data_IF_234490085010
#
_entry.id   IF_234490085010
#
_cell.length_a   1.000
_cell.length_b   1.000
_cell.length_c   1.000
_cell.angle_alpha   90.00
_cell.angle_beta   90.00
_cell.angle_gamma   90.00
#
_symmetry.space_group_name_H-M   'P 1'
#
loop_
_entity.id
_entity.type
_entity.pdbx_description
1 polymer ?
#
# COMPACT_ATOMS: atom_id res chain seq x y z
N UNK A 1 -3.29 9.98 -29.38
CA UNK A 1 -4.25 10.97 -28.79
C UNK A 1 -5.86 11.13 -28.33
N UNK A 2 -7.06 10.43 -29.11
CA UNK A 2 -7.90 9.88 -28.46
C UNK A 2 -7.89 9.27 -27.22
N UNK A 3 -7.16 8.19 -26.98
CA UNK A 3 -6.86 7.41 -25.61
C UNK A 3 -6.78 7.78 -24.59
N UNK A 4 -5.63 8.90 -24.66
CA UNK A 4 -5.41 9.84 -23.75
C UNK A 4 -6.94 11.05 -23.14
N UNK A 5 -7.11 11.15 -24.16
CA UNK A 5 -8.94 12.10 -23.49
C UNK A 5 -9.70 11.22 -23.06
N UNK A 6 -9.91 10.12 -23.94
CA UNK A 6 -10.73 9.03 -22.97
C UNK A 6 -10.67 8.83 -21.33
N UNK A 7 -9.11 8.29 -21.02
CA UNK A 7 -8.69 8.05 -20.03
C UNK A 7 -8.73 9.67 -19.23
N UNK A 8 -8.94 10.58 -19.68
CA UNK A 8 -9.27 12.06 -18.78
C UNK A 8 -10.25 12.35 -18.28
N UNK A 9 -11.48 12.14 -19.62
CA UNK A 9 -12.66 12.12 -19.26
C UNK A 9 -13.48 10.93 -18.28
N UNK A 10 -12.47 9.86 -18.26
CA UNK A 10 -12.95 8.92 -17.51
C UNK A 10 -12.80 9.25 -15.60
N UNK A 11 -11.10 9.69 -15.51
CA UNK A 11 -10.77 10.22 -14.38
C UNK A 11 -11.81 11.60 -14.12
N UNK A 12 -11.90 12.54 -14.56
CA UNK A 12 -13.59 13.38 -14.23
C UNK A 12 -14.92 13.19 -14.05
N UNK A 13 -14.99 11.56 -13.92
CA UNK A 13 -16.44 10.64 -13.61
C UNK A 13 -16.10 11.25 -12.07
N UNK A 14 -17.80 11.63 -11.84
CA UNK A 14 -18.15 12.22 -10.61
C UNK A 14 -18.06 11.27 -9.53
N UNK A 15 -17.82 9.84 -9.57
CA UNK A 15 -17.83 9.01 -8.67
C UNK A 15 -16.39 8.64 -8.56
N UNK A 16 -15.10 8.89 -9.66
CA UNK A 16 -13.64 8.94 -8.97
C UNK A 16 -13.48 9.98 -8.70
N UNK A 17 -14.23 11.25 -8.86
CA UNK A 17 -13.61 12.78 -8.09
C UNK A 17 -13.60 12.86 -7.07
N UNK A 18 -14.83 11.94 -6.73
CA UNK A 18 -15.58 11.74 -5.14
C UNK A 18 -14.77 10.93 -4.21
N UNK A 19 -14.52 9.72 -4.93
CA UNK A 19 -13.11 8.73 -3.80
C UNK A 19 -12.47 9.03 -4.14
N UNK A 20 -11.70 9.68 -5.14
CA UNK A 20 -10.78 10.85 -4.89
C UNK A 20 -10.16 11.83 -3.38
N UNK A 21 -11.46 12.64 -3.71
CA UNK A 21 -11.26 13.45 -2.38
C UNK A 21 -11.80 12.55 -0.90
N UNK A 22 -11.84 11.96 -0.85
CA UNK A 22 -12.41 10.80 0.56
C UNK A 22 -11.33 9.94 0.10
N UNK A 23 -10.25 9.88 -0.37
CA UNK A 23 -9.36 9.01 -0.77
C UNK A 23 -8.28 10.22 0.02
N UNK A 24 -7.84 11.41 -0.22
CA UNK A 24 -7.40 12.99 -0.04
C UNK A 24 -7.55 13.09 1.49
N UNK A 25 -8.94 12.73 2.63
CA UNK A 25 -9.39 12.89 3.24
C UNK A 25 -8.44 11.72 4.03
N UNK A 26 -8.88 10.24 3.65
CA UNK A 26 -8.42 9.43 4.60
C UNK A 26 -7.03 9.31 4.19
N UNK A 27 -6.14 9.93 3.49
CA UNK A 27 -4.59 10.22 3.43
C UNK A 27 -4.35 11.29 4.61
N UNK A 28 -5.14 12.57 4.81
CA UNK A 28 -5.02 13.09 5.69
C UNK A 28 -4.90 12.28 7.19
N UNK A 29 -6.11 11.54 7.41
CA UNK A 29 -6.33 10.90 8.17
C UNK A 29 -5.11 9.86 8.51
N UNK A 30 -4.53 8.81 8.06
CA UNK A 30 -3.54 7.91 7.91
C UNK A 30 -2.36 8.61 7.89
N UNK A 31 -2.38 10.09 7.08
CA UNK A 31 -1.43 11.04 7.47
C UNK A 31 -0.78 11.12 8.75
N UNK A 32 -2.16 11.32 9.78
CA UNK A 32 -1.35 11.41 11.12
C UNK A 32 -1.32 9.96 11.82
N UNK A 33 -1.54 9.16 11.07
CA UNK A 33 -1.66 7.43 11.76
C UNK A 33 0.27 6.74 11.29
N UNK A 34 0.37 6.49 9.82
CA UNK A 34 1.31 5.94 9.22
C UNK A 34 2.76 6.18 9.91
N UNK A 35 3.22 6.73 9.98
CA UNK A 35 4.31 7.12 9.84
C UNK A 35 4.56 7.59 11.52
N UNK A 36 3.54 8.49 11.40
CA UNK A 36 4.17 9.91 12.88
C UNK A 36 4.03 9.26 13.97
N UNK A 37 3.14 8.37 14.06
CA UNK A 37 2.70 8.16 15.32
C UNK A 37 3.70 7.19 16.30
N UNK A 38 4.28 6.24 15.97
CA UNK A 38 5.78 5.71 16.55
C UNK A 38 6.87 6.55 16.90
N UNK A 39 6.93 7.81 16.46
CA UNK A 39 7.57 8.78 16.57
C UNK A 39 7.02 9.90 17.10
N UNK A 40 5.75 10.15 17.18
CA UNK A 40 5.00 10.84 17.88
C UNK A 40 4.81 10.36 19.25
N UNK A 41 4.45 9.11 19.04
CA UNK A 41 4.13 8.45 20.59
C UNK A 41 5.59 8.34 21.75
N UNK A 42 6.72 8.34 20.78
CA UNK A 42 7.78 8.30 21.95
C UNK A 42 8.35 9.71 21.93
N UNK A 43 7.73 11.16 20.95
CA UNK A 43 7.89 12.40 21.34
C UNK A 43 7.30 12.65 22.55
N UNK A 44 5.98 12.05 22.24
CA UNK A 44 4.65 12.87 22.94
C UNK A 44 5.02 11.89 24.80
N UNK A 45 5.50 11.19 24.35
CA UNK A 45 6.23 10.37 25.65
C UNK A 45 7.62 11.05 26.38
N UNK A 46 8.05 11.61 25.26
CA UNK A 46 9.58 12.36 25.79
C UNK A 46 9.11 13.77 26.27
N UNK A 47 7.98 14.11 26.08
CA UNK A 47 7.41 15.51 26.59
C UNK A 47 6.10 14.90 27.30
N UNK A 48 6.62 13.93 28.27
CA UNK A 48 5.44 13.58 29.04
C UNK A 48 4.00 13.60 29.06
N UNK A 49 3.42 13.85 27.75
CA UNK A 49 2.13 13.38 28.08
C UNK A 49 1.59 12.48 27.89
N UNK A 50 0.38 12.28 29.12
CA UNK A 50 -0.72 11.17 29.18
C UNK A 50 -1.34 10.58 27.68
N UNK A 51 -1.41 9.11 28.30
CA UNK A 51 -1.76 8.30 26.60
C UNK A 51 -3.38 8.41 26.70
N UNK A 52 -3.90 9.18 25.97
CA UNK A 52 -5.20 8.95 25.65
C UNK A 52 -5.68 7.60 24.78
N UNK A 53 -6.62 7.37 25.38
CA UNK A 53 -7.56 5.83 25.26
C UNK A 53 -7.36 6.03 23.29
N UNK A 54 -7.46 7.23 22.61
CA UNK A 54 -7.09 7.13 20.96
C UNK A 54 -5.96 6.43 20.30
N UNK A 55 -4.94 7.29 20.81
CA UNK A 55 -3.67 7.01 20.82
C UNK A 55 -2.92 5.63 20.87
N UNK A 56 -3.69 4.90 22.41
CA UNK A 56 -3.24 3.48 22.19
C UNK A 56 -4.12 2.46 21.41
N UNK A 57 -5.09 2.80 21.03
CA UNK A 57 -6.04 1.82 19.85
C UNK A 57 -5.33 2.05 18.76
N UNK A 58 -5.10 3.42 18.40
CA UNK A 58 -3.95 4.05 17.05
C UNK A 58 -2.87 2.85 16.81
N UNK A 59 -1.94 2.95 17.89
CA UNK A 59 -0.63 2.10 18.30
C UNK A 59 -1.29 0.22 17.76
N UNK A 60 -2.28 0.02 18.61
CA UNK A 60 -2.43 -1.55 18.30
C UNK A 60 -2.62 -1.60 16.82
N UNK A 61 -3.65 -0.75 16.13
CA UNK A 61 -3.85 -1.44 14.83
C UNK A 61 -2.44 -1.12 13.37
N UNK A 62 -1.58 0.00 13.93
CA UNK A 62 -0.54 0.37 13.70
C UNK A 62 0.14 -1.38 13.48
N UNK A 63 0.21 -1.32 14.94
CA UNK A 63 1.63 -2.32 15.53
C UNK A 63 1.11 -3.77 14.60
N UNK A 64 -0.49 -4.19 14.86
CA UNK A 64 -1.04 -5.30 13.97
C UNK A 64 -0.84 -5.20 12.56
N UNK A 65 -0.82 -4.11 11.96
CA UNK A 65 -0.35 -3.99 10.58
C UNK A 65 0.96 -4.83 9.97
N UNK A 66 1.81 -3.92 10.88
CA UNK A 66 3.69 -4.35 10.53
C UNK A 66 3.58 -5.58 10.59
N UNK A 67 3.06 -5.85 12.14
CA UNK A 67 3.76 -7.44 12.60
C UNK A 67 2.92 -8.50 11.46
N UNK A 68 1.65 -8.45 10.94
CA UNK A 68 1.00 -9.17 10.17
C UNK A 68 1.97 -9.42 8.89
N UNK A 69 2.09 -8.59 8.15
CA UNK A 69 2.82 -7.91 7.27
C UNK A 69 4.43 -8.40 7.49
N UNK A 70 5.19 -8.21 8.52
CA UNK A 70 6.33 -9.10 8.79
C UNK A 70 5.81 -10.68 8.85
N UNK A 71 4.80 -11.18 9.33
CA UNK A 71 5.06 -12.34 9.18
C UNK A 71 5.23 -12.99 7.96
N UNK A 72 4.31 -12.24 7.06
CA UNK A 72 3.91 -12.60 5.73
C UNK A 72 5.32 -12.62 5.11
N UNK A 73 5.80 -11.75 5.36
CA UNK A 73 6.81 -11.30 4.43
C UNK A 73 8.01 -12.78 4.98
N UNK A 74 8.00 -12.99 6.39
CA UNK A 74 9.12 -14.26 6.90
C UNK A 74 8.15 -15.90 6.30
N UNK A 75 7.19 -15.76 6.01
CA UNK A 75 6.86 -16.95 5.57
C UNK A 75 7.01 -17.16 4.03
N UNK A 76 6.71 -16.37 3.56
CA UNK A 76 7.22 -16.34 2.04
C UNK A 76 8.53 -16.36 2.13
N UNK A 77 9.44 -15.84 2.23
CA UNK A 77 10.97 -15.91 2.11
C UNK A 77 11.30 -17.37 2.51
N UNK A 78 10.76 -18.58 3.37
CA UNK A 78 10.87 -19.29 4.04
C UNK A 78 10.15 -20.36 2.93
N UNK A 79 9.01 -20.56 2.74
CA UNK A 79 7.87 -21.59 2.24
C UNK A 79 7.57 -21.07 0.67
N UNK A 80 7.86 -19.85 0.48
CA UNK A 80 6.93 -19.45 -0.93
C UNK A 80 5.37 -19.59 -0.78
N UNK A 81 5.06 -19.18 0.51
CA UNK A 81 3.48 -19.46 0.82
C UNK A 81 3.17 -17.76 1.23
N UNK A 82 1.87 -17.97 1.08
CA UNK A 82 1.01 -16.48 1.53
C UNK A 82 0.11 -17.23 2.40
N UNK A 83 0.14 -17.20 4.33
CA UNK A 83 -0.83 -17.49 4.94
C UNK A 83 -1.88 -17.05 4.80
N UNK A 84 -3.51 -17.69 4.35
CA UNK A 84 -4.69 -16.99 4.24
C UNK A 84 -5.18 -16.83 5.65
N UNK A 85 -4.77 -17.07 6.57
CA UNK A 85 -4.89 -16.95 8.77
C UNK A 85 -4.17 -15.67 8.52
N UNK A 86 -3.23 -15.24 7.93
CA UNK A 86 -2.89 -13.70 7.93
C UNK A 86 -3.50 -12.19 7.04
N UNK A 87 -3.71 -12.95 6.24
CA UNK A 87 -4.13 -12.20 4.94
C UNK A 87 -5.81 -11.73 5.15
N UNK A 88 -6.44 -12.62 5.77
CA UNK A 88 -8.20 -12.03 5.79
C UNK A 88 -8.14 -11.30 7.45
N UNK A 89 -7.73 -11.73 8.14
CA UNK A 89 -7.47 -10.78 9.15
C UNK A 89 -6.55 -9.32 8.72
N UNK A 90 -6.18 -9.63 7.76
CA UNK A 90 -5.38 -7.83 7.76
C UNK A 90 -6.78 -6.99 6.81
N UNK A 91 -6.93 -7.98 5.43
CA UNK A 91 -8.19 -7.32 4.90
C UNK A 91 -9.52 -6.89 6.04
N UNK A 92 -9.99 -7.49 6.93
CA UNK A 92 -10.61 -7.34 7.81
C UNK A 92 -10.48 -6.23 8.56
N UNK A 93 -9.19 -5.84 8.88
CA UNK A 93 -8.95 -4.59 9.97
C UNK A 93 -9.05 -4.11 9.14
N UNK A 94 -8.04 -3.85 7.92
CA UNK A 94 -8.24 -2.51 7.03
C UNK A 94 -9.44 -1.85 7.06
N UNK A 95 -10.66 -3.25 6.58
CA UNK A 95 -11.96 -2.15 6.33
C UNK A 95 -12.27 -1.87 7.48
N UNK A 96 -12.20 -2.01 8.61
CA UNK A 96 -13.06 -1.81 9.82
C UNK A 96 -12.26 -0.25 9.87
N UNK A 97 -11.25 -0.28 10.18
CA UNK A 97 -9.90 0.98 9.84
C UNK A 97 -10.34 2.25 8.79
N UNK A 98 -10.87 1.32 7.90
CA UNK A 98 -10.52 2.36 6.71
C UNK A 98 -11.31 3.79 6.97
N UNK A 99 -11.04 4.64 6.87
CA UNK A 99 -11.99 6.13 6.91
C UNK A 99 -13.32 6.27 6.42
N UNK A 100 -13.10 5.95 4.76
CA UNK A 100 -13.87 5.53 3.68
C UNK A 100 -14.11 4.05 3.27
N UNK A 101 -15.08 3.39 3.25
CA UNK A 101 -15.29 2.10 3.12
C UNK A 101 -15.67 1.90 1.78
N UNK A 102 -15.97 2.93 0.52
CA UNK A 102 -16.09 2.41 -0.57
C UNK A 102 -14.90 2.89 -1.51
N UNK A 103 -14.25 4.00 -0.69
CA UNK A 103 -12.51 3.88 -1.44
C UNK A 103 -11.96 2.87 -1.25
N UNK A 104 -11.69 2.42 0.07
CA UNK A 104 -11.28 1.16 0.41
C UNK A 104 -11.29 -0.34 -0.49
N UNK A 105 -12.47 -0.24 -1.05
CA UNK A 105 -13.16 -0.93 -1.62
C UNK A 105 -12.78 -1.30 -3.11
N UNK A 106 -12.97 -0.15 -3.68
CA UNK A 106 -12.42 0.44 -5.12
C UNK A 106 -10.99 -0.08 -5.33
N UNK A 107 -9.99 0.42 -3.82
CA UNK A 107 -8.54 0.40 -4.07
C UNK A 107 -8.49 -1.40 -3.74
N UNK A 108 -9.35 -2.04 -3.14
CA UNK A 108 -8.65 -3.55 -2.96
C UNK A 108 -9.42 -3.80 -4.57
N UNK A 109 -10.24 -3.70 -5.41
CA UNK A 109 -10.45 -4.34 -6.26
C UNK A 109 -9.95 -3.68 -7.52
N UNK A 110 -8.82 -2.34 -7.47
CA UNK A 110 -8.40 -2.08 -8.49
C UNK A 110 -6.84 -2.95 -8.43
N UNK A 111 -6.20 -3.12 -7.11
CA UNK A 111 -5.00 -3.61 -7.01
C UNK A 111 -5.52 -5.47 -7.50
N UNK A 112 -6.56 -5.96 -6.82
CA UNK A 112 -7.15 -7.26 -7.33
C UNK A 112 -7.06 -7.67 -8.77
N UNK A 113 -7.44 -6.64 -10.12
CA UNK A 113 -8.13 -6.74 -10.56
C UNK A 113 -6.87 -6.77 -11.31
N UNK A 114 -5.86 -5.72 -11.43
CA UNK A 114 -4.55 -5.33 -11.92
C UNK A 114 -3.77 -6.22 -11.69
N UNK A 115 -3.52 -6.76 -10.80
CA UNK A 115 -2.67 -8.37 -10.32
C UNK A 115 -3.14 -9.36 -10.99
N UNK A 116 -4.22 -9.92 -11.04
CA UNK A 116 -4.84 -11.07 -11.85
C UNK A 116 -4.63 -10.72 -13.05
N UNK A 117 -4.62 -9.78 -14.19
CA UNK A 117 -4.16 -9.53 -15.35
C UNK A 117 -3.07 -9.25 -15.61
N UNK A 118 -2.32 -9.23 -14.65
CA UNK A 118 -0.89 -9.17 -14.48
C UNK A 118 -0.25 -10.51 -14.29
N UNK A 119 -0.76 -11.69 -13.52
CA UNK A 119 -0.29 -13.15 -13.57
C UNK A 119 -1.17 -13.62 -14.90
N UNK A 120 -2.37 -13.58 -15.06
CA UNK A 120 -2.93 -13.91 -16.87
C UNK A 120 -1.93 -13.75 -17.75
N UNK A 121 -1.52 -12.47 -18.01
CA UNK A 121 -0.58 -12.59 -18.97
C UNK A 121 0.72 -12.85 -19.37
N UNK A 122 1.19 -12.58 -17.63
CA UNK A 122 2.82 -13.10 -17.44
C UNK A 122 2.94 -14.91 -17.73
N UNK A 123 1.42 -15.38 -17.15
CA UNK A 123 1.68 -16.82 -17.56
C UNK A 123 1.31 -17.18 -18.26
N UNK A 124 0.47 -16.34 -19.84
CA UNK A 124 0.87 -16.69 -21.12
C UNK A 124 2.08 -17.08 -21.62
N UNK A 125 2.71 -15.98 -20.91
CA UNK A 125 3.96 -15.50 -21.63
C UNK A 125 5.17 -16.52 -21.67
N UNK A 126 4.95 -16.58 -20.07
CA UNK A 126 5.78 -18.02 -19.15
C UNK A 126 5.63 -19.27 -19.56
N UNK A 127 4.11 -19.24 -20.19
CA UNK A 127 3.60 -20.47 -20.47
C UNK A 127 3.57 -21.54 -19.43
N UNK A 128 3.65 -21.37 -18.14
CA UNK A 128 3.86 -22.06 -17.01
C UNK A 128 3.48 -21.01 -15.44
N UNK A 129 2.86 -21.14 -14.38
CA UNK A 129 2.27 -20.56 -13.86
C UNK A 129 2.99 -19.06 -13.20
N UNK A 130 3.27 -17.98 -13.78
CA UNK A 130 4.14 -17.13 -13.52
C UNK A 130 4.23 -16.26 -11.94
N UNK A 131 3.14 -16.40 -11.56
CA UNK A 131 2.74 -15.44 -10.23
C UNK A 131 1.89 -16.06 -9.24
N UNK A 132 2.38 -16.53 -7.80
CA UNK A 132 1.36 -17.23 -7.04
C UNK A 132 -0.06 -16.01 -6.98
N UNK A 133 -1.03 -17.07 -6.59
CA UNK A 133 -2.65 -16.46 -6.32
C UNK A 133 -2.50 -15.95 -5.30
N UNK A 134 -1.45 -16.45 -3.79
CA UNK A 134 -0.80 -15.57 -2.55
C UNK A 134 -1.07 -14.20 -2.59
N UNK A 135 -0.15 -13.86 -3.68
CA UNK A 135 0.61 -12.34 -4.35
C UNK A 135 -0.64 -11.77 -4.53
N UNK A 136 -1.42 -11.85 -5.62
CA UNK A 136 -3.36 -11.49 -5.88
C UNK A 136 -4.04 -10.67 -4.23
N UNK A 137 -3.92 -11.82 -3.59
CA UNK A 137 -4.75 -11.90 -2.21
C UNK A 137 -4.33 -10.98 -1.08
N UNK A 138 -2.74 -11.26 -1.17
CA UNK A 138 -2.17 -10.04 -0.61
C UNK A 138 -2.41 -8.41 -0.60
N UNK A 139 -2.14 -8.19 -2.20
CA UNK A 139 -2.32 -6.67 -2.59
C UNK A 139 -4.22 -6.51 -2.73
N UNK A 140 -5.21 -7.12 -2.55
CA UNK A 140 -6.22 -7.34 -2.38
C UNK A 140 -6.02 -6.61 -0.68
N UNK A 141 -5.39 -7.69 0.58
CA UNK A 141 -5.84 -7.45 1.70
C UNK A 141 -5.00 -5.79 1.56
N UNK A 142 -4.18 -5.40 1.42
CA UNK A 142 -3.36 -4.04 1.46
C UNK A 142 -4.32 -3.00 0.71
N UNK A 143 -5.12 -3.32 -0.07
CA UNK A 143 -6.06 -2.01 -0.38
C UNK A 143 -6.68 -1.00 0.48
N UNK A 144 -7.45 -1.55 1.28
CA UNK A 144 -8.11 -1.08 2.30
C UNK A 144 -6.98 -0.16 3.64
N UNK A 145 -5.79 -0.86 3.24
CA UNK A 145 -4.57 0.18 4.28
C UNK A 145 -4.00 1.20 3.06
N UNK A 146 -3.52 1.00 2.36
CA UNK A 146 -3.01 2.11 1.66
C UNK A 146 -3.99 3.16 0.81
N UNK A 147 -5.35 2.75 0.42
CA UNK A 147 -6.29 3.30 -0.29
C UNK A 147 -5.99 3.49 -1.73
N UNK A 148 -6.32 4.54 -2.50
CA UNK A 148 -6.26 4.98 -3.92
C UNK A 148 -5.05 5.45 -4.09
N UNK A 149 -4.56 6.11 -3.34
CA UNK A 149 -3.51 6.96 -3.92
C UNK A 149 -1.69 6.29 -3.44
N UNK A 150 -2.59 5.23 -2.60
CA UNK A 150 -0.76 5.00 -2.43
C UNK A 150 -0.84 3.44 -3.15
N UNK A 151 -1.66 3.24 -3.92
CA UNK A 151 -1.57 2.64 -4.89
C UNK A 151 -0.09 2.26 -5.80
N UNK A 152 0.01 3.31 -6.60
CA UNK A 152 1.17 3.85 -7.45
C UNK A 152 2.28 3.87 -6.33
N UNK A 153 2.51 4.78 -5.27
CA UNK A 153 3.80 4.60 -4.84
C UNK A 153 4.11 3.47 -4.25
N UNK A 154 2.75 2.20 -4.14
CA UNK A 154 3.58 0.78 -3.09
C UNK A 154 4.02 0.13 -4.62
N UNK A 155 3.35 0.63 -5.61
CA UNK A 155 3.67 -0.64 -6.53
C UNK A 155 5.48 -0.21 -7.70
N UNK A 156 5.24 1.04 -7.60
CA UNK A 156 6.59 1.88 -7.52
C UNK A 156 7.68 1.22 -6.78
N UNK A 157 7.54 1.45 -5.38
CA UNK A 157 8.52 0.84 -4.45
C UNK A 157 8.81 -0.72 -4.31
N UNK A 158 7.84 -1.27 -4.39
CA UNK A 158 7.93 -2.70 -5.01
C UNK A 158 8.41 -3.17 -6.09
N UNK A 159 8.33 -2.95 -7.18
CA UNK A 159 8.99 -3.04 -8.22
C UNK A 159 9.77 -2.33 -8.84
N UNK A 160 10.45 -1.11 -7.94
CA UNK A 160 12.01 -0.74 -8.15
C UNK A 160 12.49 -1.83 -7.16
N UNK A 161 12.45 -1.92 -5.77
CA UNK A 161 13.82 -3.12 -4.89
C UNK A 161 13.60 -4.12 -5.45
N UNK A 162 12.32 -5.01 -6.05
CA UNK A 162 12.22 -6.09 -6.68
C UNK A 162 12.99 -6.35 -7.81
N UNK A 163 13.22 -5.26 -8.80
CA UNK A 163 14.11 -5.25 -9.91
C UNK A 163 15.77 -5.22 -9.29
N UNK A 164 16.03 -4.37 -8.18
CA UNK A 164 17.55 -3.99 -8.10
C UNK A 164 17.82 -5.34 -7.54
N UNK A 165 16.96 -5.81 -6.64
CA UNK A 165 17.17 -7.37 -6.20
C UNK A 165 17.49 -8.49 -7.42
N UNK A 166 16.71 -8.61 -7.91
CA UNK A 166 16.60 -9.67 -9.32
C UNK A 166 18.03 -9.34 -9.75
N UNK A 167 17.92 -7.92 -10.27
CA UNK A 167 19.32 -7.39 -11.05
C UNK A 167 20.50 -7.83 -10.61
N UNK A 168 20.63 -7.63 -8.98
CA UNK A 168 21.59 -7.77 -8.19
C UNK A 168 22.05 -9.55 -8.25
N UNK A 169 21.18 -10.20 -8.53
CA UNK A 169 21.72 -11.61 -8.10
C UNK A 169 21.49 -12.34 -9.71
N UNK A 170 21.20 -11.80 -10.56
CA UNK A 170 21.64 -11.99 -11.99
C UNK A 170 22.66 -11.55 -12.37
N UNK A 171 23.03 -10.62 -12.22
CA UNK A 171 24.45 -10.17 -12.66
C UNK A 171 25.97 -10.19 -11.31
N UNK A 172 25.40 -10.44 -10.05
CA UNK A 172 26.63 -10.32 -9.41
C UNK A 172 26.60 -12.66 -8.81
N UNK A 173 25.93 -12.62 -8.90
CA UNK A 173 25.35 -14.36 -7.92
C UNK A 173 25.55 -14.92 -9.51
N UNK A 174 25.15 -15.00 -10.70
CA UNK A 174 24.41 -15.33 -11.62
C UNK A 174 23.33 -16.72 -11.29
N UNK A 175 22.82 -16.30 -10.07
CA UNK A 175 21.71 -16.92 -10.13
C UNK A 175 20.10 -16.69 -10.47
N UNK A 176 19.28 -17.37 -10.83
CA UNK A 176 17.86 -17.27 -11.88
C UNK A 176 17.13 -18.10 -10.99
N UNK A 177 17.22 -18.27 -10.16
CA UNK A 177 16.08 -19.05 -9.17
C UNK A 177 14.66 -18.25 -8.83
N UNK A 178 13.78 -19.15 -9.10
CA UNK A 178 12.23 -17.97 -7.99
C UNK A 178 12.20 -16.98 -6.77
N UNK A 179 12.00 -16.21 -7.45
CA UNK A 179 12.31 -15.25 -5.62
C UNK A 179 10.68 -14.55 -5.09
N UNK A 180 10.59 -14.93 -4.23
CA UNK A 180 9.81 -14.82 -3.43
C UNK A 180 8.71 -13.15 -2.90
N UNK A 181 7.91 -12.96 -4.10
CA UNK A 181 7.48 -11.75 -4.07
C UNK A 181 6.85 -11.17 -3.27
N UNK A 182 5.87 -11.49 -2.26
CA UNK A 182 5.43 -11.10 -1.20
C UNK A 182 6.58 -10.05 -0.34
N UNK A 183 7.63 -10.10 -0.33
CA UNK A 183 8.69 -9.30 0.91
C UNK A 183 8.73 -8.27 0.27
N UNK A 184 8.35 -8.10 -0.81
CA UNK A 184 8.67 -6.84 -1.86
C UNK A 184 7.74 -5.72 -1.76
N UNK A 185 5.73 -6.62 -1.71
CA UNK A 185 4.82 -6.21 -1.72
C UNK A 185 4.69 -5.30 -0.35
N UNK A 186 5.61 -6.44 0.50
CA UNK A 186 5.21 -5.98 2.43
C UNK A 186 6.25 -4.39 2.41
N UNK A 187 7.71 -4.15 1.88
CA UNK A 187 8.13 -3.12 1.90
C UNK A 187 7.69 -2.00 1.05
N UNK A 188 7.02 -2.05 -0.40
CA UNK A 188 6.28 -1.24 -0.97
C UNK A 188 5.27 -1.02 -0.04
N UNK A 189 4.14 -1.39 0.68
CA UNK A 189 2.89 -1.35 1.32
C UNK A 189 3.79 -0.47 2.69
N UNK A 190 4.60 -0.84 3.57
CA UNK A 190 5.31 0.00 4.87
C UNK A 190 5.25 1.56 4.04
N UNK A 191 5.71 1.33 2.98
CA UNK A 191 6.69 2.47 2.20
C UNK A 191 5.70 3.51 1.94
N UNK A 192 4.45 2.93 1.34
CA UNK A 192 3.27 3.82 0.71
C UNK A 192 2.15 3.90 1.67
N UNK A 193 2.21 3.34 2.79
CA UNK A 193 1.42 3.34 4.12
C UNK A 193 1.91 4.68 5.06
N UNK A 194 3.40 4.79 4.57
CA UNK A 194 4.10 5.26 5.85
C UNK A 194 4.81 6.97 5.07
N UNK A 195 4.86 6.99 3.89
CA UNK A 195 4.91 8.51 3.22
C UNK A 195 3.23 8.88 2.48
N UNK A 196 2.65 8.49 2.78
CA UNK A 196 0.65 9.32 2.56
C UNK A 196 1.07 10.36 3.61
N UNK A 197 1.44 10.59 4.75
CA UNK A 197 1.15 11.72 5.74
C UNK A 197 2.43 12.45 4.79
N UNK A 198 3.76 12.52 4.28
CA UNK A 198 4.76 13.34 3.80
C UNK A 198 4.40 13.63 2.54
N UNK A 199 3.21 13.24 1.53
CA UNK A 199 3.14 14.02 0.19
C UNK A 199 1.77 14.52 0.27
N UNK A 200 0.89 14.09 1.25
CA UNK A 200 -0.40 15.15 1.32
C UNK A 200 0.30 16.74 2.66
N UNK A 201 1.19 16.13 3.02
CA UNK A 201 1.50 17.54 3.79
C UNK A 201 2.38 18.48 3.00
N UNK A 202 3.16 17.72 1.67
CA UNK A 202 3.69 18.65 0.51
C UNK A 202 2.93 19.15 0.32
N UNK A 203 1.86 18.26 -1.03
CA UNK A 203 0.39 18.75 -1.45
C UNK A 203 -0.48 19.88 -0.83
N UNK A 204 -0.36 20.24 0.50
CA UNK A 204 -1.23 20.79 1.40
C UNK A 204 -0.17 22.20 1.20
N UNK A 205 1.22 22.00 1.62
CA UNK A 205 2.21 23.15 1.80
C UNK A 205 1.89 23.94 0.54
N UNK A 206 2.31 22.79 -0.56
CA UNK A 206 2.14 23.58 -1.96
C UNK A 206 0.95 24.50 -2.94
N UNK A 207 0.02 23.59 -2.13
CA UNK A 207 -1.16 24.15 -2.36
C UNK A 207 -1.59 25.66 -2.00
N UNK A 208 -0.82 26.06 -0.65
CA UNK A 208 -1.31 27.12 0.68
C UNK A 208 0.13 28.14 -0.41
N UNK A 209 0.74 27.75 -0.63
CA UNK A 209 1.79 28.35 -1.52
C UNK A 209 1.11 28.94 -2.74
N UNK A 210 0.52 28.43 -3.38
CA UNK A 210 0.02 28.52 -4.61
C UNK A 210 -1.32 29.69 -4.27
N UNK A 211 -1.65 29.44 -3.32
CA UNK A 211 -3.08 30.37 -2.82
C UNK A 211 -2.29 31.83 -2.71
N UNK A 212 -1.43 31.81 -1.46
CA UNK A 212 -0.42 33.13 -1.01
C UNK A 212 0.07 33.82 -2.52
N UNK A 213 0.21 33.56 -3.46
CA UNK A 213 0.86 34.24 -4.71
C UNK A 213 -0.16 35.17 -5.38
N UNK A 214 -1.21 34.27 -5.62
CA UNK A 214 -2.75 35.02 -6.19
C UNK A 214 -3.10 36.06 -5.34
#
# INVERSE_FOLDING_TARGET
MKLFKTIIEDLTHPEVHQALRETLRSYSFWGLFGIGYGWAYCYARSLGAELSPLLFLSVLINGSFFALLAAIAVTDLKRFIVPDLLVYPLFIFGLIVAPHLKAALIASFILGAGFALVRWFSSKLAQQEAMGLGDVKLVIALGPWVGLLGIVPMLLITSLIALIVVLGRVLLCKERSALPFAPFLVFGAWAAYGYGPMVVAYLFIFRQYLVGLM
#
